data_IF_173611489529
#
_entry.id   IF_173611489529
#
_cell.length_a   1.000
_cell.length_b   1.000
_cell.length_c   1.000
_cell.angle_alpha   90.00
_cell.angle_beta   90.00
_cell.angle_gamma   90.00
#
_symmetry.space_group_name_H-M   'P 1'
#
loop_
_entity.id
_entity.type
_entity.pdbx_description
1 polymer ?
#
# COMPACT_ATOMS: atom_id res chain seq x y z
N UNK A 1 -3.05 -14.82 14.96
CA UNK A 1 -4.16 -14.05 14.89
C UNK A 1 -5.00 -14.64 16.48
N UNK A 2 -5.19 -13.48 16.86
CA UNK A 2 -5.52 -13.63 18.52
C UNK A 2 -6.95 -13.39 17.94
N UNK A 3 -7.87 -14.13 18.34
CA UNK A 3 -9.13 -13.38 17.38
C UNK A 3 -10.02 -13.35 19.44
N UNK A 4 -10.30 -12.32 19.69
CA UNK A 4 -11.55 -12.03 20.64
C UNK A 4 -13.05 -12.07 20.29
N UNK A 5 -13.48 -12.77 20.42
CA UNK A 5 -15.10 -12.83 20.25
C UNK A 5 -15.47 -13.02 21.39
N UNK A 6 -16.46 -11.31 21.78
CA UNK A 6 -17.57 -11.80 22.45
C UNK A 6 -18.75 -11.76 22.26
N UNK A 7 -20.05 -12.92 22.65
CA UNK A 7 -21.12 -12.24 22.37
C UNK A 7 -21.80 -11.05 23.50
N UNK A 8 -22.82 -10.44 22.93
CA UNK A 8 -23.34 -9.30 23.58
C UNK A 8 -24.84 -9.94 24.31
N UNK A 9 -25.31 -10.18 24.80
CA UNK A 9 -26.87 -10.52 25.69
C UNK A 9 -26.97 -8.75 25.95
N UNK A 10 -28.21 -8.78 25.35
CA UNK A 10 -28.53 -7.59 25.04
C UNK A 10 -28.82 -6.36 26.02
N UNK A 11 -28.74 -6.63 26.89
CA UNK A 11 -28.95 -5.83 28.57
C UNK A 11 -27.88 -5.76 30.10
N UNK A 12 -26.33 -5.75 29.23
CA UNK A 12 -25.38 -5.48 29.92
C UNK A 12 -24.13 -4.90 29.61
N UNK A 13 -23.61 -4.06 29.78
CA UNK A 13 -22.38 -3.23 29.29
C UNK A 13 -21.10 -4.28 28.74
N UNK A 14 -20.77 -4.82 28.16
CA UNK A 14 -19.80 -5.41 27.65
C UNK A 14 -18.40 -5.53 28.89
N UNK A 15 -18.03 -7.14 29.43
CA UNK A 15 -17.19 -6.81 29.98
C UNK A 15 -15.89 -8.01 29.56
N UNK A 16 -14.91 -7.59 28.98
CA UNK A 16 -13.57 -7.73 28.22
C UNK A 16 -13.29 -9.20 29.24
N UNK A 17 -13.04 -10.51 28.59
CA UNK A 17 -12.71 -11.86 29.02
C UNK A 17 -11.61 -12.29 28.24
N UNK A 18 -10.79 -13.17 28.38
CA UNK A 18 -9.26 -13.45 28.01
C UNK A 18 -9.63 -14.15 27.09
N UNK A 19 -8.32 -14.64 25.99
CA UNK A 19 -7.68 -15.05 24.58
C UNK A 19 -8.94 -16.55 24.70
N UNK A 20 -9.09 -16.71 23.46
CA UNK A 20 -10.29 -18.18 23.32
C UNK A 20 -9.23 -18.98 23.08
N UNK A 21 -9.26 -20.05 23.50
CA UNK A 21 -8.24 -21.75 22.87
C UNK A 21 -9.13 -22.39 21.93
N UNK A 22 -8.31 -23.06 21.70
CA UNK A 22 -8.99 -23.77 19.86
C UNK A 22 -10.35 -24.95 20.40
N UNK A 23 -9.77 -25.08 21.55
CA UNK A 23 -11.17 -25.57 22.23
C UNK A 23 -12.46 -25.09 22.53
N UNK A 24 -12.75 -23.24 22.28
CA UNK A 24 -13.55 -23.12 22.63
C UNK A 24 -14.11 -22.46 20.43
N UNK A 25 -13.25 -22.77 20.11
CA UNK A 25 -13.73 -22.17 18.54
C UNK A 25 -14.99 -23.57 18.49
N UNK A 26 -14.72 -25.31 18.78
CA UNK A 26 -15.42 -26.04 18.30
C UNK A 26 -16.92 -25.82 18.84
N UNK A 27 -17.03 -24.86 20.35
CA UNK A 27 -18.25 -25.03 20.41
C UNK A 27 -18.71 -23.64 19.78
N UNK A 28 -18.50 -22.86 18.76
CA UNK A 28 -19.13 -22.34 17.94
C UNK A 28 -19.61 -22.83 16.83
N UNK A 29 -19.50 -23.86 16.66
CA UNK A 29 -20.32 -24.88 15.57
C UNK A 29 -21.61 -24.54 15.96
N UNK A 30 -22.21 -24.79 17.17
CA UNK A 30 -24.40 -24.64 17.32
C UNK A 30 -24.51 -23.31 17.70
N UNK A 31 -23.76 -21.93 17.49
CA UNK A 31 -24.52 -20.63 17.59
C UNK A 31 -25.23 -20.38 16.40
N UNK A 32 -26.83 -20.63 16.65
CA UNK A 32 -27.70 -20.10 15.83
C UNK A 32 -27.88 -19.03 14.97
N UNK A 33 -28.23 -19.36 13.81
CA UNK A 33 -27.93 -18.31 12.83
C UNK A 33 -28.20 -16.53 12.90
N UNK A 34 -28.47 -16.06 14.14
CA UNK A 34 -28.89 -15.16 14.12
C UNK A 34 -28.37 -14.23 15.25
N UNK A 35 -27.26 -14.09 16.05
CA UNK A 35 -26.58 -13.45 17.09
C UNK A 35 -25.41 -12.92 16.45
N UNK A 36 -25.44 -11.91 17.07
CA UNK A 36 -24.33 -10.64 16.14
C UNK A 36 -23.12 -11.04 17.33
N UNK A 37 -22.11 -11.09 16.19
CA UNK A 37 -20.94 -11.31 16.90
C UNK A 37 -19.43 -10.13 16.59
N UNK A 38 -19.07 -9.50 17.42
CA UNK A 38 -18.03 -8.03 17.20
C UNK A 38 -16.46 -8.67 17.16
N UNK A 39 -15.69 -8.63 16.24
CA UNK A 39 -14.41 -8.66 15.84
C UNK A 39 -13.94 -7.64 16.82
N UNK A 40 -12.81 -7.91 17.51
CA UNK A 40 -11.62 -7.06 18.26
C UNK A 40 -10.09 -6.88 16.71
N UNK A 41 -9.79 -6.39 15.96
CA UNK A 41 -8.13 -6.29 15.71
C UNK A 41 -7.52 -5.44 16.99
N UNK A 42 -6.61 -6.12 17.07
CA UNK A 42 -5.99 -5.02 18.64
C UNK A 42 -5.26 -3.60 18.03
N UNK A 43 -5.49 -3.41 16.93
CA UNK A 43 -5.09 -1.95 16.81
C UNK A 43 -6.07 -1.02 15.99
N UNK A 44 -7.54 -0.92 16.14
CA UNK A 44 -8.66 0.33 15.83
C UNK A 44 -9.64 -0.11 17.00
N UNK A 45 -9.99 0.87 17.74
CA UNK A 45 -10.65 1.52 18.76
C UNK A 45 -12.19 1.27 17.98
N UNK A 46 -13.14 0.91 18.83
CA UNK A 46 -14.37 0.15 17.91
C UNK A 46 -15.00 1.26 17.31
N UNK A 47 -15.13 1.05 16.72
CA UNK A 47 -16.69 2.07 15.05
C UNK A 47 -17.85 0.41 14.73
N UNK A 48 -19.09 1.45 14.70
CA UNK A 48 -20.29 0.88 15.08
C UNK A 48 -20.66 0.16 13.22
N UNK A 49 -19.83 0.50 12.54
CA UNK A 49 -19.26 0.25 10.58
C UNK A 49 -18.93 -1.44 10.63
N UNK A 50 -18.54 -1.94 11.47
CA UNK A 50 -17.87 -3.24 11.74
C UNK A 50 -18.77 -4.74 12.10
N UNK A 51 -19.91 -4.27 11.75
CA UNK A 51 -20.60 -5.50 11.97
C UNK A 51 -20.62 -6.70 11.07
N UNK A 52 -19.50 -7.44 10.97
CA UNK A 52 -19.68 -8.21 9.65
C UNK A 52 -20.62 -9.68 10.29
N UNK A 53 -21.23 -9.96 9.61
CA UNK A 53 -22.20 -11.19 9.50
C UNK A 53 -21.70 -12.63 9.26
N UNK A 54 -22.12 -13.48 10.68
CA UNK A 54 -21.10 -14.75 10.57
C UNK A 54 -20.64 -15.49 9.35
N UNK A 55 -21.73 -15.04 7.90
CA UNK A 55 -21.63 -15.51 6.44
C UNK A 55 -20.17 -14.74 6.29
N UNK A 56 -20.49 -13.57 6.62
CA UNK A 56 -18.79 -12.67 5.99
C UNK A 56 -17.65 -13.14 6.43
N UNK A 57 -17.47 -13.82 7.73
CA UNK A 57 -16.53 -14.46 8.63
C UNK A 57 -16.43 -15.86 7.99
N UNK A 58 -17.45 -16.29 7.82
CA UNK A 58 -17.23 -17.96 7.22
C UNK A 58 -16.41 -17.76 5.84
N UNK A 59 -16.66 -16.69 5.14
CA UNK A 59 -15.90 -16.64 3.71
C UNK A 59 -14.63 -15.51 4.28
N UNK A 60 -14.44 -15.63 4.55
CA UNK A 60 -13.05 -14.54 5.76
C UNK A 60 -12.17 -15.54 6.04
N UNK A 61 -12.75 -16.66 6.41
CA UNK A 61 -11.76 -17.80 7.65
C UNK A 61 -11.22 -18.96 6.66
N UNK A 62 -11.67 -18.79 5.14
CA UNK A 62 -10.71 -20.30 4.44
C UNK A 62 -10.93 -20.17 3.80
N UNK A 63 -9.61 -19.64 2.69
CA UNK A 63 -9.58 -19.69 1.36
C UNK A 63 -7.76 -19.65 1.08
N UNK A 64 -6.78 -20.18 1.61
CA UNK A 64 -5.94 -20.13 0.67
C UNK A 64 -5.92 -19.70 -0.62
N UNK A 65 -5.15 -18.79 -1.28
CA UNK A 65 -4.96 -18.49 -2.65
C UNK A 65 -4.46 -19.75 -3.39
N UNK A 66 -5.20 -20.30 -4.35
CA UNK A 66 -4.43 -20.99 -5.26
C UNK A 66 -3.64 -21.06 -5.97
N UNK A 67 -2.95 -21.61 -6.55
CA UNK A 67 -1.68 -21.51 -7.15
C UNK A 67 -1.99 -20.23 -8.15
N UNK A 68 -3.04 -20.50 -8.91
CA UNK A 68 -3.15 -19.87 -10.20
C UNK A 68 -4.10 -18.09 -9.83
N UNK A 69 -4.55 -18.24 -8.57
CA UNK A 69 -5.15 -17.15 -7.97
C UNK A 69 -3.82 -16.35 -7.61
N UNK A 70 -2.76 -16.85 -6.99
CA UNK A 70 -1.64 -16.30 -6.84
C UNK A 70 -0.46 -15.37 -7.59
N UNK A 71 -0.57 -16.01 -8.79
CA UNK A 71 0.25 -15.06 -10.48
C UNK A 71 -1.02 -14.39 -10.55
N UNK A 72 -2.42 -14.83 -10.49
CA UNK A 72 -3.75 -13.34 -10.86
C UNK A 72 -3.21 -12.19 -10.03
N UNK A 73 -3.25 -12.57 -8.83
CA UNK A 73 -2.85 -11.55 -7.57
C UNK A 73 -1.69 -10.75 -7.87
N UNK A 74 -0.45 -11.71 -8.15
CA UNK A 74 0.70 -11.35 -8.32
C UNK A 74 0.49 -10.12 -9.91
N UNK A 75 -0.15 -10.43 -10.67
CA UNK A 75 -0.40 -9.88 -11.81
C UNK A 75 -1.27 -8.22 -12.14
N UNK A 76 -2.27 -8.66 -10.81
CA UNK A 76 -3.48 -7.45 -10.22
C UNK A 76 -2.29 -6.52 -9.26
N UNK A 77 -0.97 -6.68 -9.12
CA UNK A 77 -0.42 -5.98 -8.10
C UNK A 77 1.25 -5.11 -9.68
N UNK A 78 1.00 -5.90 -10.35
CA UNK A 78 2.34 -5.54 -11.36
C UNK A 78 3.47 -5.91 -11.18
N UNK A 79 3.43 -7.02 -10.88
CA UNK A 79 4.55 -8.25 -10.47
C UNK A 79 4.91 -9.12 -11.14
N UNK A 80 3.68 -9.70 -11.80
CA UNK A 80 3.96 -11.00 -13.01
C UNK A 80 3.11 -10.32 -14.31
N UNK A 81 4.02 -10.82 -15.33
CA UNK A 81 3.67 -10.76 -16.37
C UNK A 81 3.51 -12.06 -16.93
N UNK A 82 3.94 -13.45 -16.69
CA UNK A 82 4.13 -14.60 -17.05
C UNK A 82 2.11 -15.47 -16.87
N UNK A 83 2.13 -16.61 -17.81
CA UNK A 83 0.78 -17.26 -17.97
C UNK A 83 0.29 -17.72 -16.66
N UNK A 84 -0.83 -17.61 -16.39
CA UNK A 84 -1.29 -18.18 -15.07
C UNK A 84 -2.12 -19.98 -15.04
N UNK A 85 -0.70 -20.52 -14.72
CA UNK A 85 -1.10 -22.37 -14.74
C UNK A 85 -0.89 -22.73 -13.71
N UNK A 86 -0.68 -21.97 -12.76
CA UNK A 86 -0.40 -22.76 -11.09
C UNK A 86 1.01 -23.08 -10.95
N UNK A 87 2.44 -22.88 -11.66
CA UNK A 87 3.51 -23.06 -11.62
C UNK A 87 4.09 -22.11 -10.97
N UNK A 88 4.04 -21.85 -9.75
CA UNK A 88 4.76 -21.10 -8.87
C UNK A 88 6.39 -21.31 -8.55
N UNK A 89 6.86 -22.59 -9.34
CA UNK A 89 8.09 -22.70 -9.36
C UNK A 89 8.92 -22.23 -10.99
N UNK A 90 8.50 -21.69 -11.81
CA UNK A 90 9.00 -21.05 -12.66
C UNK A 90 9.59 -20.44 -12.52
N UNK A 91 10.79 -19.78 -13.69
CA UNK A 91 11.79 -18.29 -13.24
C UNK A 91 11.40 -17.03 -13.23
N UNK A 92 10.40 -16.76 -13.75
CA UNK A 92 9.07 -15.62 -14.11
C UNK A 92 8.26 -15.51 -12.37
N UNK A 93 7.72 -17.13 -12.34
CA UNK A 93 7.08 -17.32 -10.90
C UNK A 93 7.46 -16.70 -9.77
N UNK A 94 8.79 -18.00 -9.81
CA UNK A 94 9.96 -17.69 -8.69
C UNK A 94 10.00 -16.05 -8.44
N UNK A 95 10.69 -15.28 -9.57
CA UNK A 95 10.78 -13.81 -10.06
C UNK A 95 9.57 -12.67 -9.26
N UNK A 96 8.58 -12.92 -9.73
CA UNK A 96 7.35 -12.15 -9.43
C UNK A 96 7.30 -12.42 -7.71
N UNK A 97 7.58 -13.53 -7.23
CA UNK A 97 7.24 -13.97 -5.54
C UNK A 97 8.61 -13.08 -4.77
N UNK A 98 10.06 -12.80 -5.48
CA UNK A 98 10.83 -12.27 -4.90
C UNK A 98 11.00 -10.57 -4.82
N UNK A 99 9.67 -10.36 -5.84
CA UNK A 99 9.87 -8.86 -6.24
C UNK A 99 8.28 -8.98 -4.81
N UNK A 100 7.59 -9.38 -4.66
CA UNK A 100 6.13 -9.35 -3.99
C UNK A 100 6.79 -9.37 -2.56
N UNK A 101 7.88 -10.36 -2.15
CA UNK A 101 8.71 -10.28 -1.00
C UNK A 101 8.97 -9.14 -0.57
N UNK A 102 10.11 -8.76 -1.45
CA UNK A 102 10.50 -7.17 -1.51
C UNK A 102 9.56 -6.09 -1.06
N UNK A 103 9.24 -6.16 -1.55
CA UNK A 103 7.57 -5.01 -1.36
C UNK A 103 6.74 -4.81 -0.77
N UNK A 104 6.38 -6.26 -0.22
CA UNK A 104 5.05 -6.56 0.66
C UNK A 104 5.49 -7.24 1.74
N UNK A 105 6.59 -7.70 1.94
CA UNK A 105 7.21 -8.63 3.42
C UNK A 105 8.01 -8.22 3.93
N UNK A 106 8.22 -8.87 4.89
CA UNK A 106 9.50 -8.86 5.88
C UNK A 106 10.71 -9.70 5.80
N UNK A 107 10.32 -10.73 5.18
CA UNK A 107 11.36 -12.13 4.55
C UNK A 107 11.39 -11.67 2.99
N UNK A 108 12.98 -11.37 2.66
CA UNK A 108 13.11 -10.84 1.25
C UNK A 108 13.89 -12.35 0.60
N UNK A 109 13.26 -12.13 -0.54
CA UNK A 109 14.53 -13.38 -1.46
C UNK A 109 14.73 -14.41 -1.62
N UNK A 110 13.09 -15.57 -0.60
CA UNK A 110 13.04 -16.60 -0.70
C UNK A 110 12.87 -17.04 -2.56
N UNK A 111 11.92 -16.12 -2.75
CA UNK A 111 10.83 -17.05 -4.01
C UNK A 111 10.67 -17.77 -3.83
N UNK A 112 9.89 -18.37 -3.22
CA UNK A 112 8.97 -19.48 -2.32
C UNK A 112 7.71 -18.45 -1.52
N UNK A 113 6.22 -18.88 -2.24
CA UNK A 113 5.33 -18.19 -1.45
C UNK A 113 4.87 -19.64 -0.04
N UNK A 114 4.57 -18.86 0.48
CA UNK A 114 4.18 -19.46 1.77
C UNK A 114 2.84 -19.07 2.17
N UNK A 115 1.42 -19.70 2.99
CA UNK A 115 0.55 -19.69 3.66
C UNK A 115 0.24 -17.98 3.89
N UNK A 116 1.67 -17.74 4.81
CA UNK A 116 1.48 -16.21 5.43
C UNK A 116 1.72 -14.89 4.49
N UNK A 117 2.51 -15.37 2.84
CA UNK A 117 1.98 -14.30 2.16
C UNK A 117 1.02 -14.68 1.24
N UNK A 118 0.59 -16.00 0.86
CA UNK A 118 -0.68 -15.91 0.71
C UNK A 118 -1.59 -15.05 1.43
N UNK A 119 -1.73 -14.90 2.77
CA UNK A 119 -2.80 -14.61 3.25
C UNK A 119 -2.30 -13.17 3.02
N UNK A 120 -1.53 -12.69 3.54
CA UNK A 120 -1.13 -11.36 2.87
C UNK A 120 -1.63 -10.67 1.53
N UNK A 121 -0.98 -11.54 0.57
CA UNK A 121 -1.63 -11.23 -0.85
C UNK A 121 -2.93 -10.78 -1.05
N UNK A 122 -3.89 -11.74 -0.51
CA UNK A 122 -5.51 -11.61 -0.73
C UNK A 122 -6.04 -10.34 0.06
N UNK A 123 -5.25 -9.97 1.40
CA UNK A 123 -5.67 -8.49 2.14
C UNK A 123 -5.11 -7.77 1.22
N UNK A 124 -4.06 -7.67 0.44
CA UNK A 124 -4.12 -6.36 -0.48
C UNK A 124 -4.26 -6.37 -1.38
N UNK A 125 -5.11 -7.63 -2.19
CA UNK A 125 -6.17 -7.55 -3.19
C UNK A 125 -7.51 -7.37 -2.76
N UNK A 126 -7.83 -7.64 -1.81
CA UNK A 126 -9.53 -7.10 -1.28
C UNK A 126 -9.30 -5.62 -0.70
N UNK A 127 -8.24 -4.93 -0.11
CA UNK A 127 -8.27 -3.80 -0.06
C UNK A 127 -7.80 -3.03 -1.49
N UNK A 128 -6.89 -3.56 -2.29
CA UNK A 128 -6.99 -2.59 -3.62
C UNK A 128 -8.76 -2.74 -4.17
N UNK A 129 -9.39 -4.11 -4.25
CA UNK A 129 -10.56 -4.01 -5.07
C UNK A 129 -11.66 -2.79 -4.70
N UNK A 130 -11.81 -2.84 -2.92
CA UNK A 130 -12.39 -2.10 -2.32
C UNK A 130 -12.72 -0.61 -2.55
N UNK A 131 -11.13 -0.34 -2.85
CA UNK A 131 -10.71 0.95 -2.88
C UNK A 131 -11.19 1.27 -4.40
N UNK A 132 -10.91 0.27 -5.68
CA UNK A 132 -11.26 0.75 -7.01
C UNK A 132 -12.72 0.78 -7.32
N UNK A 133 -13.44 0.25 -6.51
CA UNK A 133 -14.62 -0.47 -6.75
C UNK A 133 -15.42 0.75 -6.00
N UNK A 134 -14.68 1.54 -4.89
CA UNK A 134 -15.66 2.93 -4.73
C UNK A 134 -15.76 4.13 -5.51
N UNK A 135 -17.25 4.48 -5.68
CA UNK A 135 -17.04 5.86 -6.35
C UNK A 135 -16.41 6.99 -5.83
N UNK A 136 -15.68 6.72 -4.94
CA UNK A 136 -15.06 7.93 -4.09
C UNK A 136 -13.60 7.87 -4.49
N UNK A 137 -13.38 6.66 -4.90
CA UNK A 137 -12.24 6.66 -6.18
C UNK A 137 -11.73 7.33 -6.99
N UNK A 138 -13.26 7.17 -7.78
CA UNK A 138 -12.98 7.38 -9.08
C UNK A 138 -13.13 8.98 -9.08
N UNK A 139 -13.95 9.78 -8.14
CA UNK A 139 -14.06 11.17 -7.66
C UNK A 139 -12.71 11.58 -7.46
N UNK A 140 -11.98 11.01 -7.02
CA UNK A 140 -10.33 11.63 -6.31
C UNK A 140 -9.92 11.67 -7.71
N UNK A 141 -9.68 10.84 -8.21
CA UNK A 141 -8.88 10.41 -9.61
C UNK A 141 -9.24 11.72 -10.72
N UNK A 142 -10.60 12.32 -10.88
CA UNK A 142 -11.25 13.36 -11.69
C UNK A 142 -10.52 14.30 -10.88
N UNK A 143 -10.73 14.67 -9.42
CA UNK A 143 -10.32 16.26 -8.89
C UNK A 143 -8.94 16.38 -9.03
N UNK A 144 -8.34 15.39 -8.80
CA UNK A 144 -6.81 15.42 -9.36
C UNK A 144 -6.25 15.11 -11.14
N UNK A 145 -7.33 15.38 -11.46
CA UNK A 145 -7.08 15.22 -13.01
C UNK A 145 -6.36 13.75 -13.37
N UNK A 146 -5.98 12.79 -13.06
CA UNK A 146 -5.12 12.00 -13.15
C UNK A 146 -5.81 11.29 -14.55
N UNK A 147 -4.81 10.38 -15.13
CA UNK A 147 -5.02 9.63 -16.07
C UNK A 147 -5.42 8.17 -15.71
N UNK A 148 -5.42 7.11 -16.59
CA UNK A 148 -5.71 5.48 -15.83
C UNK A 148 -4.54 4.80 -15.46
N UNK A 149 -3.59 5.53 -16.24
CA UNK A 149 -2.18 4.93 -15.49
C UNK A 149 -1.90 5.33 -14.21
N UNK A 150 -1.70 7.08 -13.67
CA UNK A 150 -1.72 7.46 -12.89
C UNK A 150 -2.68 7.12 -11.51
N UNK A 151 -4.07 7.14 -12.30
CA UNK A 151 -5.34 6.59 -11.23
C UNK A 151 -4.60 4.77 -10.82
N UNK A 152 -4.40 4.37 -11.77
CA UNK A 152 -4.08 2.99 -11.12
C UNK A 152 -2.68 2.26 -9.88
N UNK A 153 -1.72 3.70 -10.39
CA UNK A 153 -0.96 3.81 -9.69
C UNK A 153 -1.11 4.02 -8.05
N UNK A 154 -1.91 5.38 -8.07
CA UNK A 154 -2.09 6.07 -7.00
C UNK A 154 -3.21 4.95 -6.13
N UNK A 155 -4.11 3.65 -7.12
CA UNK A 155 -4.58 2.39 -5.92
C UNK A 155 -3.57 1.45 -5.61
N UNK A 156 -2.73 1.02 -6.14
CA UNK A 156 -1.33 0.70 -5.92
C UNK A 156 -0.43 1.59 -4.45
N UNK A 157 -0.14 2.69 -4.82
CA UNK A 157 0.70 3.55 -4.02
C UNK A 157 -0.40 3.71 -2.95
N UNK A 158 -1.79 4.10 -2.33
CA UNK A 158 -2.46 4.04 -1.60
C UNK A 158 -2.30 2.55 -0.33
N UNK A 159 -2.61 1.13 -1.27
CA UNK A 159 -2.84 -0.19 -0.54
C UNK A 159 -1.41 0.17 -0.31
N UNK A 160 0.04 0.05 -1.00
CA UNK A 160 0.80 -0.03 -0.43
C UNK A 160 1.47 0.82 1.24
N UNK A 161 0.78 2.12 0.64
CA UNK A 161 1.10 2.88 2.30
C UNK A 161 0.20 2.39 3.15
N UNK A 162 -1.29 2.40 3.10
CA UNK A 162 -1.84 1.72 4.44
C UNK A 162 -1.31 0.30 4.95
N UNK A 163 -1.20 -0.89 4.11
CA UNK A 163 -1.20 -2.08 4.35
C UNK A 163 0.12 -2.85 4.35
N UNK A 164 1.44 -1.87 3.29
CA UNK A 164 2.50 -2.07 3.94
C UNK A 164 3.28 -1.78 4.95
N UNK A 165 3.47 0.22 4.54
CA UNK A 165 3.77 1.05 5.41
C UNK A 165 3.60 1.12 6.79
N UNK A 166 2.00 0.89 7.01
CA UNK A 166 0.98 0.41 7.68
C UNK A 166 1.18 2.25 8.52
N UNK A 167 0.67 3.15 7.39
CA UNK A 167 0.06 4.31 7.75
C UNK A 167 -1.21 4.33 7.82
N UNK A 168 -1.97 5.26 8.67
CA UNK A 168 -3.28 5.52 9.11
C UNK A 168 -4.07 6.53 7.54
N UNK A 169 -4.98 6.63 7.45
CA UNK A 169 -5.24 7.42 6.58
C UNK A 169 -4.97 8.83 6.14
N UNK A 170 -5.27 9.79 7.33
CA UNK A 170 -4.22 11.04 7.21
C UNK A 170 -2.73 10.71 6.63
N UNK A 171 -2.42 9.98 7.35
CA UNK A 171 -0.54 9.80 6.68
C UNK A 171 -0.18 9.52 5.58
N UNK A 172 -1.06 8.57 5.06
CA UNK A 172 -1.35 8.17 3.69
C UNK A 172 -1.87 9.45 2.37
N UNK A 173 -2.79 10.13 3.43
CA UNK A 173 -2.61 11.36 2.32
C UNK A 173 -2.19 12.39 2.12
N UNK A 174 -1.35 12.56 3.41
CA UNK A 174 -0.33 13.46 3.60
C UNK A 174 0.76 13.16 2.79
N UNK A 175 1.20 12.15 2.74
CA UNK A 175 2.43 11.81 1.87
C UNK A 175 1.68 11.29 0.53
N UNK A 176 0.54 11.13 -0.20
CA UNK A 176 0.31 11.28 -1.56
C UNK A 176 -0.01 12.27 -1.75
N UNK A 177 -0.09 13.71 -1.01
CA UNK A 177 0.06 14.90 -1.59
C UNK A 177 0.86 15.36 -1.80
N UNK A 178 2.69 14.75 -1.58
CA UNK A 178 3.55 15.32 -1.75
C UNK A 178 3.86 14.61 -3.40
N UNK A 179 3.41 13.21 -3.28
CA UNK A 179 3.34 12.27 -4.42
C UNK A 179 2.55 12.80 -6.00
N UNK A 180 1.88 13.49 -5.46
CA UNK A 180 0.74 13.81 -6.50
C UNK A 180 1.44 15.16 -6.76
N UNK A 181 1.90 16.05 -6.64
CA UNK A 181 2.54 17.19 -6.83
C UNK A 181 3.82 17.02 -7.74
N UNK A 182 4.79 16.11 -7.19
CA UNK A 182 6.02 15.90 -7.61
C UNK A 182 5.84 15.01 -8.63
N UNK A 183 4.54 14.04 -8.93
CA UNK A 183 4.52 13.25 -10.15
C UNK A 183 3.72 13.19 -10.68
N UNK A 184 2.22 13.73 -10.15
CA UNK A 184 0.82 12.93 -10.00
C UNK A 184 0.80 11.67 -10.41
N UNK A 185 1.28 10.66 -9.62
CA UNK A 185 2.00 9.39 -9.53
C UNK A 185 2.24 8.85 -10.59
N UNK A 186 2.96 9.55 -11.35
CA UNK A 186 3.76 9.05 -12.38
C UNK A 186 4.97 8.13 -12.20
N UNK A 187 5.25 6.97 -12.94
CA UNK A 187 6.50 6.55 -12.23
C UNK A 187 7.76 7.04 -13.00
N UNK A 188 7.43 7.61 -14.90
CA UNK A 188 8.48 7.73 -15.81
C UNK A 188 8.52 9.41 -16.05
N UNK A 189 7.92 10.14 -15.14
CA UNK A 189 8.28 11.36 -15.37
C UNK A 189 9.42 12.23 -14.63
N UNK A 190 9.56 13.20 -15.78
CA UNK A 190 11.05 14.11 -15.61
C UNK A 190 10.86 15.15 -15.10
N UNK A 191 12.11 15.80 -14.25
CA UNK A 191 12.00 17.27 -14.03
C UNK A 191 13.35 17.72 -15.19
N UNK A 192 12.91 18.69 -15.74
CA UNK A 192 14.44 19.60 -16.57
C UNK A 192 14.21 20.72 -15.95
N UNK A 193 14.82 21.55 -16.88
CA UNK A 193 15.63 23.03 -16.41
C UNK A 193 13.95 24.10 -16.90
N UNK A 194 12.84 23.29 -17.73
CA UNK A 194 12.33 24.00 -18.33
C UNK A 194 10.60 23.67 -17.91
N UNK A 195 10.12 22.74 -17.70
CA UNK A 195 9.21 22.26 -17.40
C UNK A 195 9.08 20.63 -16.28
N UNK A 196 8.18 20.19 -15.97
CA UNK A 196 8.30 18.55 -15.80
C UNK A 196 7.31 18.24 -17.35
N UNK A 197 7.98 17.04 -17.37
CA UNK A 197 7.77 16.49 -18.95
C UNK A 197 7.11 14.64 -18.17
N UNK A 198 6.07 14.47 -18.35
CA UNK A 198 4.61 13.44 -17.74
C UNK A 198 5.33 12.31 -18.92
N UNK A 199 5.62 11.14 -18.86
CA UNK A 199 5.97 10.30 -19.75
C UNK A 199 6.69 10.49 -20.42
N UNK A 200 8.16 10.81 -20.71
CA UNK A 200 8.85 11.42 -22.09
C UNK A 200 9.74 10.05 -22.72
N UNK A 201 8.99 9.69 -23.67
CA UNK A 201 9.33 8.60 -24.85
C UNK A 201 10.75 8.25 -24.94
N UNK A 202 11.18 9.35 -24.86
CA UNK A 202 12.89 9.56 -25.44
C UNK A 202 14.06 9.61 -24.49
N UNK A 203 13.68 10.00 -23.12
CA UNK A 203 14.62 9.88 -21.92
C UNK A 203 15.13 8.62 -21.27
N UNK A 204 16.47 8.57 -21.58
CA UNK A 204 17.28 7.27 -21.03
C UNK A 204 17.57 7.30 -19.57
N UNK A 205 17.22 6.60 -18.97
CA UNK A 205 17.52 6.89 -17.57
C UNK A 205 19.09 7.12 -17.02
N UNK A 206 19.34 8.63 -16.89
CA UNK A 206 20.77 8.70 -16.30
C UNK A 206 20.89 9.12 -15.12
N UNK A 207 21.64 8.20 -13.94
CA UNK A 207 22.00 8.31 -12.55
C UNK A 207 22.61 9.79 -12.43
N UNK A 208 23.44 10.24 -13.20
CA UNK A 208 24.14 11.59 -13.46
C UNK A 208 23.79 12.44 -14.11
N UNK A 209 22.64 12.31 -14.49
CA UNK A 209 21.98 13.70 -15.15
C UNK A 209 21.77 15.30 -14.42
N UNK A 210 21.68 14.62 -12.87
CA UNK A 210 20.77 16.02 -12.19
C UNK A 210 19.45 16.26 -12.07
N UNK A 211 18.74 15.14 -13.41
CA UNK A 211 16.84 15.38 -13.69
C UNK A 211 16.07 14.93 -11.83
N UNK A 212 15.47 15.39 -12.01
CA UNK A 212 14.45 14.59 -11.05
C UNK A 212 13.43 13.54 -11.79
N UNK A 213 13.19 12.51 -11.51
CA UNK A 213 12.65 11.02 -11.74
C UNK A 213 11.67 10.35 -10.63
N UNK A 214 10.60 10.58 -11.73
CA UNK A 214 9.58 9.09 -10.67
C UNK A 214 8.94 9.38 -9.73
N UNK A 215 8.46 9.03 -8.54
CA UNK A 215 7.13 9.44 -7.83
C UNK A 215 8.17 10.40 -6.98
N UNK A 216 9.53 10.54 -6.58
CA UNK A 216 10.02 11.30 -5.52
C UNK A 216 10.90 12.23 -6.21
N UNK A 217 10.67 12.62 -7.31
CA UNK A 217 11.94 13.31 -8.49
C UNK A 217 12.95 13.36 -8.38
N UNK A 218 13.25 11.63 -7.64
CA UNK A 218 14.66 11.53 -7.22
C UNK A 218 15.68 12.15 -8.27
N UNK A 219 16.76 13.16 -7.77
CA UNK A 219 17.82 13.91 -8.26
C UNK A 219 18.75 13.71 -8.35
N UNK A 220 19.24 13.11 -6.84
CA UNK A 220 20.59 12.91 -6.54
C UNK A 220 21.02 11.99 -7.41
N UNK A 221 22.51 12.13 -7.30
CA UNK A 221 23.13 11.05 -7.85
C UNK A 221 22.73 9.78 -7.15
N UNK A 222 23.36 10.02 -6.20
CA UNK A 222 23.39 8.85 -4.85
C UNK A 222 21.61 8.31 -5.06
N UNK A 223 20.82 8.86 -4.84
CA UNK A 223 19.47 8.29 -4.89
C UNK A 223 19.26 7.46 -6.03
N UNK A 224 19.63 8.50 -7.48
CA UNK A 224 19.16 7.53 -8.49
C UNK A 224 19.72 6.54 -9.19
N UNK A 225 21.38 6.34 -8.23
CA UNK A 225 22.43 5.13 -8.13
C UNK A 225 21.33 3.87 -7.66
N UNK A 226 20.88 4.29 -6.44
CA UNK A 226 20.26 3.02 -5.61
C UNK A 226 18.71 2.36 -5.89
N UNK A 227 18.13 3.81 -6.67
CA UNK A 227 17.15 3.73 -7.54
C UNK A 227 17.40 2.11 -8.64
N UNK A 228 18.25 2.49 -9.36
CA UNK A 228 18.77 1.78 -10.33
C UNK A 228 18.99 0.39 -10.33
N UNK A 229 20.12 0.16 -8.88
CA UNK A 229 20.18 -0.96 -8.01
C UNK A 229 19.07 -1.96 -7.61
N UNK A 230 18.04 -0.98 -6.71
CA UNK A 230 17.27 -1.72 -6.48
C UNK A 230 16.39 -2.40 -7.91
N UNK A 231 16.25 -1.45 -8.42
CA UNK A 231 15.65 -1.80 -10.19
C UNK A 231 15.86 -3.36 -10.63
N UNK A 232 17.38 -3.30 -11.16
CA UNK A 232 17.97 -4.34 -11.42
C UNK A 232 18.19 -5.72 -10.21
N UNK A 233 17.94 -5.64 -9.35
CA UNK A 233 18.02 -6.39 -8.18
C UNK A 233 16.90 -7.51 -8.21
N UNK A 234 15.39 -6.43 -8.45
CA UNK A 234 14.00 -6.59 -8.80
C UNK A 234 14.07 -7.39 -10.73
N UNK A 235 15.05 -6.95 -11.07
CA UNK A 235 14.94 -7.30 -12.56
C UNK A 235 13.66 -6.72 -13.25
N UNK A 236 13.92 -5.84 -12.64
CA UNK A 236 12.57 -4.58 -13.19
C UNK A 236 13.00 -3.09 -14.01
N UNK A 237 12.58 -2.66 -14.77
CA UNK A 237 13.17 -1.48 -15.27
C UNK A 237 12.67 -0.01 -14.25
N UNK A 238 13.90 0.84 -13.99
CA UNK A 238 13.27 1.71 -13.13
C UNK A 238 12.50 2.51 -13.12
N UNK A 239 11.91 2.60 -13.95
CA UNK A 239 10.31 2.85 -14.19
C UNK A 239 8.93 2.50 -13.55
N UNK A 240 9.57 1.01 -13.55
CA UNK A 240 8.50 -0.02 -12.71
C UNK A 240 8.30 0.20 -11.00
N UNK A 241 6.95 1.07 -11.29
CA UNK A 241 6.05 1.09 -9.60
C UNK A 241 6.76 0.58 -8.46
N UNK A 242 6.84 -0.91 -8.84
CA UNK A 242 7.24 -1.76 -7.95
C UNK A 242 8.52 -1.52 -7.13
N UNK A 243 9.59 -1.10 -7.99
CA UNK A 243 10.75 -0.90 -8.36
C UNK A 243 11.28 0.21 -6.86
N UNK A 244 10.24 1.55 -8.12
CA UNK A 244 9.82 3.01 -7.04
C UNK A 244 9.73 2.16 -5.44
N UNK A 245 8.04 1.60 -5.39
CA UNK A 245 7.99 1.31 -4.28
C UNK A 245 8.97 0.60 -3.54
N UNK A 246 9.51 -0.57 -3.39
CA UNK A 246 10.77 -0.92 -2.66
C UNK A 246 11.90 -0.10 -2.81
N UNK A 247 12.40 1.36 -3.56
CA UNK A 247 13.36 2.37 -3.30
C UNK A 247 12.70 3.14 -2.43
N UNK A 248 11.59 3.69 -2.40
CA UNK A 248 10.99 4.02 -1.43
C UNK A 248 10.88 3.06 0.29
N UNK A 249 10.59 2.21 -0.24
CA UNK A 249 10.55 1.56 1.36
C UNK A 249 11.70 1.89 2.11
N UNK A 250 12.89 1.12 1.10
CA UNK A 250 14.02 1.25 1.89
C UNK A 250 15.01 2.36 2.22
N UNK A 251 14.68 3.61 1.18
CA UNK A 251 15.09 5.12 2.06
C UNK A 251 14.30 5.48 3.15
N UNK A 252 12.72 5.08 3.40
CA UNK A 252 12.18 5.50 4.64
C UNK A 252 12.67 4.44 6.05
N UNK A 253 12.84 3.57 5.69
CA UNK A 253 13.03 2.34 6.72
C UNK A 253 14.48 2.27 7.36
N UNK A 254 15.41 1.76 5.95
CA UNK A 254 16.51 1.70 6.55
C UNK A 254 17.96 2.38 5.84
N UNK A 255 17.39 3.13 4.71
CA UNK A 255 18.06 4.16 4.15
C UNK A 255 18.27 5.96 4.36
N UNK A 256 18.29 7.46 4.35
CA UNK A 256 18.39 8.36 4.12
C UNK A 256 17.30 8.71 4.85
N UNK A 257 16.20 8.21 5.13
CA UNK A 257 14.91 8.70 5.77
C UNK A 257 14.43 8.18 7.00
N UNK A 258 15.60 6.66 7.14
CA UNK A 258 14.94 5.94 8.39
C UNK A 258 14.95 6.54 9.66
N UNK A 259 15.32 7.86 10.33
CA UNK A 259 15.48 8.57 11.15
C UNK A 259 14.26 9.47 11.41
N UNK A 260 13.86 10.12 10.11
CA UNK A 260 12.14 10.97 9.88
C UNK A 260 11.47 10.20 9.60
N UNK A 261 11.20 8.93 9.20
CA UNK A 261 9.74 8.13 8.75
C UNK A 261 9.03 7.79 9.85
N UNK A 262 10.27 7.32 11.51
CA UNK A 262 9.07 7.20 12.88
C UNK A 262 8.25 8.82 13.33
N UNK A 263 8.93 9.51 12.74
CA UNK A 263 8.50 11.28 13.64
C UNK A 263 7.20 11.45 12.41
N UNK A 264 7.49 11.18 11.12
CA UNK A 264 6.35 11.26 9.97
C UNK A 264 5.05 10.69 10.65
N UNK A 265 5.19 9.13 11.36
CA UNK A 265 4.01 8.14 12.16
C UNK A 265 3.99 8.42 13.16
N UNK A 266 4.52 9.79 13.98
CA UNK A 266 4.24 10.52 15.05
C UNK A 266 2.96 11.39 14.56
N UNK A 267 2.48 11.70 13.31
CA UNK A 267 2.01 13.12 13.22
C UNK A 267 0.56 12.23 12.59
N UNK A 268 -0.42 12.96 13.44
CA UNK A 268 -2.57 12.90 13.33
C UNK A 268 -2.81 13.31 11.70
N UNK A 269 -2.50 14.63 12.21
CA UNK A 269 -3.12 15.37 10.94
C UNK A 269 -2.71 15.18 9.41
N UNK A 270 -3.63 15.71 8.65
CA UNK A 270 -3.18 15.38 7.18
C UNK A 270 -1.83 16.28 7.02
N UNK A 271 -2.29 17.43 6.97
CA UNK A 271 -1.49 18.74 6.97
C UNK A 271 -0.20 18.71 7.58
N UNK A 272 -0.02 18.03 8.94
CA UNK A 272 1.23 18.07 9.59
C UNK A 272 2.36 16.99 8.89
N UNK A 273 1.40 15.96 8.65
CA UNK A 273 2.03 14.81 7.59
C UNK A 273 2.68 14.85 6.20
N UNK A 274 1.68 16.09 5.56
CA UNK A 274 2.34 16.78 4.11
C UNK A 274 3.46 17.58 4.53
N UNK A 275 3.16 18.68 4.91
CA UNK A 275 4.52 19.41 5.60
C UNK A 275 5.59 18.52 6.33
N UNK A 276 5.77 18.08 6.90
CA UNK A 276 6.46 17.27 7.34
C UNK A 276 7.36 16.85 6.30
N UNK A 277 6.89 15.55 5.49
CA UNK A 277 7.04 15.17 4.34
C UNK A 277 7.89 15.76 3.36
N UNK A 278 7.58 17.07 2.78
CA UNK A 278 8.20 18.01 2.17
C UNK A 278 9.23 18.71 3.10
N UNK A 279 9.11 19.24 3.84
CA UNK A 279 10.68 19.82 4.31
C UNK A 279 11.45 18.66 4.94
N UNK A 280 11.05 17.81 5.42
CA UNK A 280 12.03 16.38 6.29
C UNK A 280 12.66 15.79 4.99
N UNK A 281 11.80 15.39 3.67
CA UNK A 281 12.22 14.16 3.02
C UNK A 281 12.32 15.00 1.53
N UNK A 282 11.47 15.89 1.19
CA UNK A 282 11.46 16.19 -0.64
C UNK A 282 12.32 17.28 -0.56
N UNK A 283 12.19 18.07 0.11
CA UNK A 283 13.54 19.59 0.42
C UNK A 283 12.97 20.37 -0.64
N UNK A 284 12.29 20.50 -1.65
CA UNK A 284 12.01 21.71 -2.81
C UNK A 284 12.15 22.04 -2.45
N UNK A 285 13.03 23.25 -3.36
CA UNK A 285 13.56 24.50 -3.66
C UNK A 285 12.55 25.78 -3.33
N UNK A 286 10.81 25.53 -3.82
CA UNK A 286 10.42 25.79 -3.21
C UNK A 286 8.51 24.96 -3.03
N UNK A 287 8.37 24.80 -1.46
CA UNK A 287 7.97 23.60 -0.67
C UNK A 287 6.57 23.74 -1.67
N UNK A 288 5.69 24.64 -2.22
CA UNK A 288 4.43 24.77 -2.85
C UNK A 288 3.22 23.98 -1.81
N UNK A 289 2.82 23.92 -0.48
CA UNK A 289 2.59 23.37 0.46
C UNK A 289 1.10 23.67 0.02
N UNK A 290 0.72 25.06 -0.43
CA UNK A 290 -0.94 25.27 -0.51
C UNK A 290 -1.24 24.44 -1.59
N UNK A 291 -0.48 23.86 -2.41
CA UNK A 291 -0.92 22.84 -3.63
C UNK A 291 -0.74 21.15 -2.98
N UNK A 292 0.19 21.31 -2.50
CA UNK A 292 0.53 19.81 -1.70
C UNK A 292 -0.60 19.19 -0.67
N UNK A 293 -1.09 20.18 0.07
CA UNK A 293 -1.80 20.13 1.12
C UNK A 293 -3.56 20.18 -0.01
N UNK A 294 -4.20 20.99 -0.94
CA UNK A 294 -4.79 20.24 -1.54
C UNK A 294 -4.75 19.53 -1.28
N UNK A 295 -4.55 18.66 -2.48
CA UNK A 295 -4.12 17.36 -2.92
C UNK A 295 -4.10 16.54 -1.92
N UNK A 296 -3.42 16.59 -0.77
CA UNK A 296 -3.62 16.02 0.68
C UNK A 296 -5.09 15.71 1.27
N UNK A 297 -5.76 16.73 0.61
CA UNK A 297 -7.12 17.16 1.53
C UNK A 297 -8.12 16.07 0.47
N UNK A 298 -7.75 16.64 -0.58
CA UNK A 298 -8.97 15.69 -1.93
C UNK A 298 -9.02 14.22 -1.52
N UNK A 299 -7.60 13.64 -1.39
CA UNK A 299 -7.24 12.44 -1.32
C UNK A 299 -7.57 11.81 0.38
N UNK A 300 -7.87 12.81 1.40
CA UNK A 300 -7.99 12.38 2.60
C UNK A 300 -9.82 12.20 2.68
N UNK A 301 -9.93 13.51 1.92
CA UNK A 301 -11.69 13.38 2.02
C UNK A 301 -12.39 11.92 1.54
N UNK A 302 -12.06 11.53 0.20
CA UNK A 302 -12.80 10.89 -0.14
C UNK A 302 -11.92 9.00 0.17
N UNK A 303 -10.69 8.85 0.61
CA UNK A 303 -10.41 8.03 0.78
C UNK A 303 -10.27 7.50 1.68
N UNK A 304 -10.20 8.25 2.92
CA UNK A 304 -10.11 7.99 3.96
C UNK A 304 -10.94 7.07 4.96
N UNK A 305 -11.95 6.36 4.32
CA UNK A 305 -12.66 4.99 5.22
C UNK A 305 -11.80 3.55 4.44
N UNK A 306 -10.53 3.95 3.91
CA UNK A 306 -10.43 2.89 2.75
C UNK A 306 -8.61 2.49 4.13
#
# INVERSE_FOLDING_TARGET
MDIKITTSNYNSSPKCSSMASKEEYNKISTIGENEPAIIYDQETSFSSNNLYSIQSIRANANTTLTNQEVQSGLSTLGLYKGPIDGNLTSSASKQAIKNFQQVYCDTHNAGTMTDKMKTKLLGLLRFRRTLINDSKFNQTAKELSLDSTEKSNLATIWTFLRKRMGLSASQAAGVCGNLSFESHFSTDNLQDDISRIDHDPNYKYNSSDGKGYGLMQWSEKIEKKKLLQTANNMNLNVSDLNAQLAHFQEEMTSGIYRNKWPKLKQKTSTKDVCDYFESAMEGAGEAHLDKREKDANILYKYLKDH
#
